data_IF_136187190569
#
_entry.id   IF_136187190569
#
_cell.length_a   1.000
_cell.length_b   1.000
_cell.length_c   1.000
_cell.angle_alpha   90.00
_cell.angle_beta   90.00
_cell.angle_gamma   90.00
#
_symmetry.space_group_name_H-M   'P 1'
#
loop_
_entity.id
_entity.type
_entity.pdbx_description
1 polymer ?
#
# COMPACT_ATOMS: atom_id res chain seq x y z
N UNK A 1 53.48 49.59 -19.81
CA UNK A 1 51.92 50.32 -19.90
C UNK A 1 50.89 49.50 -20.78
N UNK A 2 49.84 49.13 -20.10
CA UNK A 2 50.14 48.70 -19.09
C UNK A 2 48.12 47.58 -19.01
N UNK A 3 48.44 46.25 -17.99
CA UNK A 3 46.99 45.81 -17.49
C UNK A 3 46.10 44.99 -18.49
N UNK A 4 45.60 43.89 -17.64
CA UNK A 4 46.51 43.06 -16.47
C UNK A 4 45.35 41.87 -16.57
N UNK A 5 46.05 40.81 -15.54
CA UNK A 5 45.30 39.87 -15.44
C UNK A 5 43.75 40.18 -14.65
N UNK A 6 42.96 38.86 -14.48
CA UNK A 6 41.79 39.17 -13.89
C UNK A 6 41.18 37.15 -13.90
N UNK A 7 40.74 36.90 -12.62
CA UNK A 7 41.05 35.72 -11.98
C UNK A 7 40.48 34.29 -12.01
N UNK A 8 40.93 32.98 -12.23
CA UNK A 8 39.84 32.25 -11.50
C UNK A 8 39.43 32.47 -10.69
N UNK A 9 38.07 32.35 -10.76
CA UNK A 9 37.28 32.78 -9.21
C UNK A 9 35.94 31.68 -9.48
N UNK A 10 35.61 30.52 -8.23
CA UNK A 10 34.22 29.87 -8.20
C UNK A 10 34.39 28.63 -8.43
N UNK A 11 34.72 27.95 -7.44
CA UNK A 11 34.24 26.60 -7.39
C UNK A 11 32.74 26.85 -6.47
N UNK A 12 32.23 26.73 -7.14
CA UNK A 12 30.12 26.68 -6.46
C UNK A 12 29.68 25.54 -6.29
N UNK A 13 30.22 24.96 -5.06
CA UNK A 13 29.62 23.42 -4.23
C UNK A 13 27.99 23.49 -4.63
N UNK A 14 27.63 22.18 -3.83
CA UNK A 14 26.16 22.46 -4.29
C UNK A 14 25.48 23.00 -2.89
N UNK A 15 24.48 24.17 -3.28
CA UNK A 15 23.69 25.21 -2.26
C UNK A 15 23.32 23.56 -1.39
N UNK A 16 23.68 23.65 0.16
CA UNK A 16 23.10 23.31 0.93
C UNK A 16 21.62 24.15 1.04
N UNK A 17 20.75 23.16 0.26
CA UNK A 17 19.36 23.25 0.94
C UNK A 17 18.80 23.54 2.45
N UNK A 18 19.27 24.86 3.12
CA UNK A 18 18.78 25.25 4.43
C UNK A 18 17.10 24.47 4.40
N UNK A 19 16.98 23.82 5.14
CA UNK A 19 16.02 23.22 5.74
C UNK A 19 15.29 24.16 6.53
N UNK A 20 14.71 25.04 6.32
CA UNK A 20 13.88 26.41 6.83
C UNK A 20 12.34 25.63 7.84
N UNK A 21 13.13 25.69 9.04
CA UNK A 21 11.97 24.71 9.91
C UNK A 21 11.02 25.53 9.95
N UNK A 22 10.17 26.87 9.91
CA UNK A 22 9.64 27.59 10.25
C UNK A 22 8.10 27.36 9.72
N UNK A 23 7.88 26.37 8.84
CA UNK A 23 6.67 25.61 7.92
C UNK A 23 5.75 25.47 8.66
N UNK A 24 6.18 24.44 9.53
CA UNK A 24 5.41 23.39 10.19
C UNK A 24 4.61 23.62 11.20
N UNK A 25 4.83 24.69 12.25
CA UNK A 25 4.26 25.21 13.33
C UNK A 25 2.97 26.18 12.70
N UNK A 26 3.45 27.25 11.67
CA UNK A 26 2.51 28.49 11.21
C UNK A 26 1.50 27.56 10.08
N UNK A 27 1.43 26.34 9.48
CA UNK A 27 0.90 25.69 9.13
C UNK A 27 -0.21 24.99 9.59
N UNK A 28 0.26 24.22 10.51
CA UNK A 28 0.08 23.31 11.99
C UNK A 28 -1.48 24.77 12.80
N UNK A 29 -1.35 25.45 12.80
CA UNK A 29 -2.17 26.83 13.41
C UNK A 29 -3.52 27.29 12.66
N UNK A 30 -3.65 27.05 11.11
CA UNK A 30 -3.92 27.29 9.77
C UNK A 30 -5.26 25.92 9.81
N UNK A 31 -4.23 24.95 9.98
CA UNK A 31 -5.11 23.25 10.00
C UNK A 31 -6.15 23.21 11.52
N UNK A 32 -5.86 23.73 12.43
CA UNK A 32 -6.20 23.45 13.90
C UNK A 32 -7.77 24.85 13.31
N UNK A 33 -7.43 25.22 13.17
CA UNK A 33 -8.66 26.65 13.04
C UNK A 33 -9.45 26.00 12.42
N UNK A 34 -9.72 25.00 11.24
CA UNK A 34 -11.01 24.52 10.10
C UNK A 34 -11.31 23.13 11.19
N UNK A 35 -10.72 22.92 12.23
CA UNK A 35 -10.86 21.66 12.77
C UNK A 35 -12.18 21.79 13.86
N UNK A 36 -12.33 22.47 14.21
CA UNK A 36 -13.70 23.17 15.60
C UNK A 36 -14.69 22.24 15.86
N UNK A 37 -15.38 21.67 15.13
CA UNK A 37 -16.12 20.53 15.09
C UNK A 37 -16.41 19.35 14.28
N UNK A 38 -15.63 18.89 13.25
CA UNK A 38 -15.43 17.74 13.07
C UNK A 38 -14.23 16.96 13.12
N UNK A 39 -14.19 15.46 13.67
CA UNK A 39 -13.24 14.82 13.79
C UNK A 39 -12.22 14.48 12.95
N UNK A 40 -12.35 15.45 11.29
CA UNK A 40 -11.48 14.31 10.39
C UNK A 40 -11.79 16.04 9.11
N UNK A 41 -11.51 16.07 7.81
CA UNK A 41 -11.37 16.93 7.16
C UNK A 41 -11.38 16.52 5.96
N UNK A 42 -11.73 16.68 4.38
CA UNK A 42 -11.23 16.11 2.95
C UNK A 42 -10.70 17.18 2.61
N UNK A 43 -9.81 17.06 1.46
CA UNK A 43 -9.31 17.91 0.70
C UNK A 43 -8.64 16.90 -0.34
N UNK A 44 -9.17 17.47 -1.74
CA UNK A 44 -8.08 16.96 -3.11
C UNK A 44 -8.48 15.20 -3.05
N UNK A 45 -9.67 14.93 -2.76
CA UNK A 45 -10.01 13.35 -2.76
C UNK A 45 -9.37 13.19 -1.31
N UNK A 46 -9.03 13.09 -0.42
CA UNK A 46 -8.14 12.91 0.49
C UNK A 46 -8.87 13.21 2.21
N UNK A 47 -9.17 12.14 2.86
CA UNK A 47 -9.79 12.15 4.38
C UNK A 47 -8.78 12.36 4.88
N UNK A 48 -8.77 13.31 6.28
CA UNK A 48 -7.62 13.46 6.74
C UNK A 48 -7.94 13.29 8.25
N UNK A 49 -7.48 12.65 9.31
CA UNK A 49 -8.08 12.62 10.57
C UNK A 49 -7.12 13.54 11.54
N UNK A 50 -8.08 13.84 12.86
CA UNK A 50 -7.18 14.21 14.25
C UNK A 50 -6.15 14.07 14.42
N UNK A 51 -5.56 12.30 13.83
CA UNK A 51 -4.54 11.92 14.49
C UNK A 51 -3.53 11.85 12.93
N UNK A 52 -3.82 13.13 12.53
CA UNK A 52 -2.82 13.16 11.12
C UNK A 52 -2.70 11.68 10.24
N UNK A 53 -3.97 10.78 9.95
CA UNK A 53 -3.73 9.68 9.34
C UNK A 53 -4.81 10.30 8.06
N UNK A 54 -4.13 9.70 6.81
CA UNK A 54 -5.38 10.09 5.51
C UNK A 54 -5.76 8.23 5.23
N UNK A 55 -6.92 8.97 4.60
CA UNK A 55 -7.80 8.03 3.55
C UNK A 55 -8.36 8.42 2.33
N UNK A 56 -8.14 7.57 1.59
CA UNK A 56 -8.54 7.58 -0.23
C UNK A 56 -10.02 7.70 0.44
N UNK A 57 -10.37 9.30 0.25
CA UNK A 57 -11.82 9.43 -0.06
C UNK A 57 -12.55 9.88 -1.63
N UNK A 58 -11.50 9.99 -2.61
CA UNK A 58 -12.50 9.77 -4.05
C UNK A 58 -11.92 9.50 -4.78
N UNK A 59 -11.46 10.50 -5.92
CA UNK A 59 -10.66 9.46 -7.00
C UNK A 59 -11.34 8.95 -7.73
N UNK A 60 -10.94 8.26 -8.76
CA UNK A 60 -11.77 7.74 -10.47
C UNK A 60 -12.80 6.92 -10.57
N UNK A 61 -12.61 5.76 -9.33
CA UNK A 61 -13.17 4.49 -8.53
C UNK A 61 -14.38 5.43 -7.71
N UNK A 62 -15.21 6.49 -7.31
CA UNK A 62 -16.06 6.81 -6.47
C UNK A 62 -15.70 6.08 -4.80
N UNK A 63 -14.82 5.66 -4.55
CA UNK A 63 -14.42 4.95 -2.78
C UNK A 63 -15.47 5.24 -2.01
N UNK A 64 -15.62 6.35 -1.29
CA UNK A 64 -16.31 6.80 -0.46
C UNK A 64 -18.08 6.62 -1.14
N UNK A 65 -18.33 6.35 -2.07
CA UNK A 65 -19.81 5.67 -2.48
C UNK A 65 -19.74 4.35 -1.70
N UNK A 66 -19.07 3.66 -2.24
CA UNK A 66 -19.00 1.93 -1.71
C UNK A 66 -18.73 1.90 -0.42
N UNK A 67 -18.04 2.63 0.22
CA UNK A 67 -17.65 2.77 1.70
C UNK A 67 -18.81 3.19 2.83
N UNK A 68 -20.00 3.84 1.91
CA UNK A 68 -20.96 4.63 2.71
C UNK A 68 -22.01 3.67 2.27
N UNK A 69 -21.71 2.70 1.51
CA UNK A 69 -22.91 1.96 0.76
C UNK A 69 -23.92 2.28 -0.08
N UNK A 70 -23.73 3.85 -0.33
CA UNK A 70 -24.26 4.49 -1.66
C UNK A 70 -24.42 3.84 -3.32
N UNK A 71 -23.11 3.26 -3.48
CA UNK A 71 -22.91 2.08 -4.62
C UNK A 71 -22.45 0.89 -4.00
N UNK A 72 -22.75 -0.08 -4.73
CA UNK A 72 -22.73 -1.59 -4.52
C UNK A 72 -22.39 -2.27 -5.83
N UNK A 73 -21.49 -3.10 -5.65
CA UNK A 73 -21.41 -3.97 -6.61
C UNK A 73 -22.57 -4.44 -7.41
N UNK A 74 -22.59 -4.79 -9.01
CA UNK A 74 -23.53 -5.20 -9.91
C UNK A 74 -23.87 -6.48 -9.45
N UNK A 75 -24.62 -7.32 -9.73
CA UNK A 75 -24.76 -8.81 -9.70
C UNK A 75 -23.61 -9.35 -10.81
N UNK A 76 -23.67 -8.67 -11.80
CA UNK A 76 -22.51 -9.09 -12.87
C UNK A 76 -21.31 -9.07 -12.37
N UNK A 77 -20.81 -7.95 -11.59
CA UNK A 77 -19.54 -8.17 -10.75
C UNK A 77 -19.36 -9.16 -10.35
N UNK A 78 -19.69 -9.14 -9.08
CA UNK A 78 -19.77 -10.15 -8.28
C UNK A 78 -19.38 -11.35 -9.06
N UNK A 79 -20.56 -11.96 -10.12
CA UNK A 79 -20.90 -13.25 -10.85
C UNK A 79 -19.36 -13.25 -11.56
N UNK A 80 -19.36 -12.30 -12.06
CA UNK A 80 -17.72 -12.45 -13.10
C UNK A 80 -16.56 -12.97 -12.50
N UNK A 81 -16.81 -12.28 -11.26
CA UNK A 81 -15.37 -12.47 -9.96
C UNK A 81 -15.26 -13.91 -9.60
N UNK A 82 -16.79 -14.83 -9.25
CA UNK A 82 -16.28 -16.33 -9.03
C UNK A 82 -16.09 -16.59 -10.21
N UNK A 83 -16.44 -16.57 -11.48
CA UNK A 83 -16.26 -17.05 -12.89
C UNK A 83 -14.67 -16.94 -13.09
N UNK A 84 -14.15 -15.71 -12.83
CA UNK A 84 -12.68 -15.42 -12.87
C UNK A 84 -11.72 -16.62 -11.78
N UNK A 85 -12.01 -16.68 -10.55
CA UNK A 85 -12.03 -17.66 -9.56
C UNK A 85 -11.55 -19.15 -10.15
N UNK A 86 -13.05 -19.53 -10.66
CA UNK A 86 -12.79 -20.49 -11.28
C UNK A 86 -11.85 -21.12 -12.66
N UNK A 87 -11.73 -20.48 -13.40
CA UNK A 87 -11.34 -20.18 -14.42
C UNK A 87 -9.81 -19.93 -14.03
N UNK A 88 -9.28 -19.73 -13.78
CA UNK A 88 -7.87 -19.32 -13.14
C UNK A 88 -7.74 -20.44 -12.21
N UNK A 89 -8.68 -21.00 -11.10
CA UNK A 89 -7.97 -22.15 -10.40
C UNK A 89 -8.22 -23.55 -11.33
N UNK A 90 -9.02 -23.52 -12.38
CA UNK A 90 -8.52 -24.55 -13.62
C UNK A 90 -6.90 -24.29 -14.24
N UNK A 91 -6.79 -23.37 -14.54
CA UNK A 91 -5.53 -23.60 -15.27
C UNK A 91 -4.49 -23.23 -14.75
N UNK A 92 -4.47 -23.32 -13.57
CA UNK A 92 -3.55 -23.32 -12.41
C UNK A 92 -3.62 -25.15 -12.24
N UNK A 93 -4.06 -26.00 -12.13
CA UNK A 93 -4.83 -27.44 -11.85
C UNK A 93 -4.28 -28.22 -13.26
N UNK A 94 -4.42 -27.42 -14.26
CA UNK A 94 -3.92 -27.97 -15.40
C UNK A 94 -2.22 -28.04 -15.58
N UNK A 95 -1.98 -27.10 -14.96
CA UNK A 95 -0.79 -26.53 -14.91
C UNK A 95 -0.06 -27.32 -14.05
N UNK A 96 -0.91 -27.79 -13.02
CA UNK A 96 -0.11 -28.30 -11.72
C UNK A 96 1.00 -27.29 -11.18
N UNK A 97 0.20 -26.00 -10.95
CA UNK A 97 0.62 -24.72 -10.48
C UNK A 97 -0.49 -24.91 -8.98
N UNK A 98 -0.01 -24.08 -8.25
CA UNK A 98 -0.77 -23.71 -7.09
C UNK A 98 -1.32 -21.96 -7.31
N UNK A 99 -2.52 -22.05 -6.78
CA UNK A 99 -3.00 -20.67 -7.17
C UNK A 99 -3.71 -20.05 -6.14
N UNK A 100 -3.57 -18.43 -6.06
CA UNK A 100 -4.28 -17.58 -4.65
C UNK A 100 -4.66 -16.58 -5.16
N UNK A 101 -6.15 -15.88 -5.23
CA UNK A 101 -6.11 -14.92 -5.28
C UNK A 101 -5.82 -13.83 -3.82
N UNK A 102 -5.52 -13.03 -4.06
CA UNK A 102 -5.13 -12.20 -2.93
C UNK A 102 -6.02 -10.83 -2.94
N UNK A 103 -7.31 -10.44 -2.69
CA UNK A 103 -8.08 -9.42 -2.04
C UNK A 103 -7.12 -8.30 -1.02
N UNK A 104 -6.53 -7.73 -1.69
CA UNK A 104 -5.65 -6.33 -0.21
C UNK A 104 -7.13 -5.83 0.04
N UNK A 105 -6.84 -5.39 1.72
CA UNK A 105 -8.14 -4.84 2.00
C UNK A 105 -8.03 -3.34 1.99
N UNK A 106 -8.56 -2.69 1.74
CA UNK A 106 -9.24 -0.85 1.94
C UNK A 106 -8.41 -0.70 3.28
N UNK A 107 -7.64 0.51 3.24
CA UNK A 107 -7.57 0.94 4.59
C UNK A 107 -8.36 1.00 5.73
N UNK A 108 -9.53 1.66 5.82
CA UNK A 108 -10.23 2.08 6.25
C UNK A 108 -11.28 0.45 6.81
N UNK A 109 -10.78 -0.37 6.00
CA UNK A 109 -11.21 -1.57 6.59
C UNK A 109 -10.74 -2.02 7.84
N UNK A 110 -9.20 -1.78 7.70
CA UNK A 110 -8.40 -2.29 8.82
C UNK A 110 -8.26 -1.39 9.99
N UNK A 111 -8.31 -0.10 9.26
CA UNK A 111 -7.97 0.79 10.31
C UNK A 111 -9.76 1.28 10.81
N UNK A 112 -9.95 0.97 11.40
CA UNK A 112 -11.55 1.59 11.56
C UNK A 112 -11.88 1.97 13.27
N UNK A 113 -10.71 2.22 13.87
CA UNK A 113 -10.95 3.11 14.81
C UNK A 113 -10.33 4.69 14.82
N UNK A 114 -9.36 4.61 13.83
CA UNK A 114 -8.83 5.84 13.12
C UNK A 114 -9.68 6.29 11.77
N UNK A 115 -10.68 5.65 11.45
CA UNK A 115 -11.54 5.89 10.10
C UNK A 115 -12.94 6.63 11.06
N UNK A 116 -13.32 7.60 10.37
CA UNK A 116 -14.24 8.47 11.53
C UNK A 116 -15.94 8.37 10.60
N UNK A 117 -16.10 8.15 9.74
CA UNK A 117 -17.56 7.35 9.21
C UNK A 117 -17.22 6.15 9.51
N UNK A 118 -18.34 5.67 10.67
CA UNK A 118 -19.56 4.16 11.63
C UNK A 118 -19.92 3.85 10.24
N UNK A 119 -20.38 2.67 10.36
CA UNK A 119 -21.39 1.53 9.61
C UNK A 119 -20.65 1.23 8.47
N UNK A 120 -19.48 1.39 8.07
CA UNK A 120 -18.86 1.29 6.28
C UNK A 120 -18.94 -0.49 5.93
N UNK A 121 -19.27 0.05 4.66
CA UNK A 121 -19.60 -1.53 3.61
C UNK A 121 -17.78 -1.40 3.01
N UNK A 122 -17.11 -2.92 3.85
CA UNK A 122 -16.25 -3.20 3.03
C UNK A 122 -16.42 -4.11 1.54
N UNK A 123 -15.73 -3.56 0.75
CA UNK A 123 -15.72 -4.27 -0.60
C UNK A 123 -15.71 -5.89 -0.42
N UNK A 124 -14.35 -6.07 0.05
CA UNK A 124 -14.12 -7.05 0.44
C UNK A 124 -14.80 -8.48 0.80
N UNK A 125 -15.47 -8.09 1.74
CA UNK A 125 -16.65 -8.57 2.36
C UNK A 125 -17.82 -9.20 1.18
N UNK A 126 -18.13 -8.40 0.29
CA UNK A 126 -18.89 -8.42 -0.42
C UNK A 126 -18.79 -9.37 -1.81
N UNK A 127 -17.42 -9.33 -2.04
CA UNK A 127 -17.12 -10.64 -2.81
C UNK A 127 -16.42 -11.87 -2.65
N UNK A 128 -16.06 -12.09 -0.97
CA UNK A 128 -15.52 -13.22 -0.36
C UNK A 128 -16.95 -13.87 0.22
N UNK A 129 -18.20 -13.09 0.88
CA UNK A 129 -19.14 -13.90 1.13
C UNK A 129 -20.10 -14.63 0.11
N UNK A 130 -19.86 -14.28 -1.35
CA UNK A 130 -20.56 -14.67 -2.09
C UNK A 130 -19.94 -15.71 -2.64
N UNK A 131 -18.84 -16.28 -2.18
CA UNK A 131 -17.98 -17.29 -2.60
C UNK A 131 -18.17 -18.69 -1.21
N UNK A 132 -18.17 -17.76 0.05
CA UNK A 132 -18.55 -18.19 0.99
C UNK A 132 -19.30 -19.92 1.36
N UNK A 133 -20.44 -20.22 0.91
CA UNK A 133 -20.79 -21.63 0.26
C UNK A 133 -20.56 -22.34 -0.90
N UNK A 134 -19.48 -22.05 -1.67
CA UNK A 134 -18.52 -22.46 -2.88
C UNK A 134 -17.26 -23.16 -2.25
N UNK A 135 -16.90 -24.26 -3.10
CA UNK A 135 -15.28 -24.89 -2.79
C UNK A 135 -14.46 -23.41 -3.35
N UNK A 136 -14.62 -22.63 -4.16
CA UNK A 136 -13.70 -21.35 -4.74
C UNK A 136 -13.20 -20.47 -3.41
N UNK A 137 -13.75 -20.57 -2.35
CA UNK A 137 -13.28 -19.97 -1.36
C UNK A 137 -12.26 -19.95 -1.29
N UNK A 138 -11.29 -21.55 -1.06
CA UNK A 138 -10.17 -21.77 -0.65
C UNK A 138 -8.99 -20.99 -1.08
N UNK A 139 -9.40 -20.52 -2.55
CA UNK A 139 -8.49 -20.00 -3.50
C UNK A 139 -8.89 -18.00 -3.39
N UNK A 140 -9.31 -17.90 -2.37
CA UNK A 140 -9.28 -16.54 -2.21
C UNK A 140 -8.67 -15.74 -0.95
N UNK A 141 -7.76 -15.19 -0.44
CA UNK A 141 -7.39 -14.76 0.42
C UNK A 141 -7.93 -13.34 0.67
N UNK A 142 -8.74 -13.04 1.82
CA UNK A 142 -9.01 -11.91 2.41
C UNK A 142 -8.60 -11.31 3.35
N UNK A 143 -7.10 -10.70 3.85
CA UNK A 143 -6.38 -10.49 5.28
C UNK A 143 -7.03 -9.32 6.30
N UNK A 144 -8.16 -9.38 6.22
CA UNK A 144 -8.33 -7.87 7.15
C UNK A 144 -8.13 -8.13 8.66
N UNK A 145 -8.79 -9.43 8.66
CA UNK A 145 -8.56 -9.77 10.39
C UNK A 145 -6.79 -9.82 10.56
N UNK A 146 -6.06 -10.61 10.05
CA UNK A 146 -5.18 -10.83 10.08
C UNK A 146 -4.45 -9.46 10.28
N UNK A 147 -4.60 -8.15 9.47
CA UNK A 147 -3.76 -7.01 9.93
C UNK A 147 -4.42 -6.28 11.14
N UNK A 148 -6.18 -6.67 10.82
CA UNK A 148 -6.41 -6.00 12.31
C UNK A 148 -6.10 -6.68 13.62
N UNK A 149 -5.32 -7.94 13.75
CA UNK A 149 -5.33 -8.29 14.63
C UNK A 149 -4.09 -7.96 15.32
N UNK A 150 -2.77 -7.35 14.71
CA UNK A 150 -1.49 -6.54 14.76
C UNK A 150 -1.23 -4.96 14.43
N UNK A 151 -2.87 -4.79 14.79
CA UNK A 151 -2.68 -3.06 14.82
C UNK A 151 -1.94 -2.15 15.02
N UNK A 152 -1.04 -2.70 16.30
CA UNK A 152 -0.26 -2.43 17.07
C UNK A 152 1.18 -2.01 15.97
N UNK A 153 2.02 -3.00 15.53
CA UNK A 153 3.07 -2.79 13.91
C UNK A 153 2.53 -1.93 13.28
N UNK A 154 1.29 -0.95 12.78
CA UNK A 154 0.91 -0.21 11.91
C UNK A 154 1.13 -0.41 10.77
N UNK A 155 -0.39 -1.54 10.12
CA UNK A 155 -0.26 -2.04 8.97
C UNK A 155 -0.42 -1.12 7.96
N UNK A 156 -0.73 0.22 7.85
CA UNK A 156 -0.63 1.39 7.04
C UNK A 156 0.22 2.02 7.15
N UNK A 157 0.89 2.66 5.79
CA UNK A 157 1.63 4.31 6.22
C UNK A 157 0.49 5.13 6.37
N UNK A 158 0.82 6.27 7.12
CA UNK A 158 -0.55 7.14 7.61
C UNK A 158 -0.56 8.07 6.60
N UNK A 159 0.08 8.33 5.43
CA UNK A 159 -0.28 9.14 4.64
C UNK A 159 0.02 8.95 3.08
N UNK A 160 -0.33 7.70 2.97
CA UNK A 160 -0.15 6.39 2.18
C UNK A 160 -1.43 5.60 2.05
N UNK A 161 -2.09 5.07 0.63
CA UNK A 161 -2.71 4.01 0.24
C UNK A 161 -2.46 2.76 0.58
N UNK A 162 -1.24 2.65 0.62
CA UNK A 162 -0.85 1.21 0.78
C UNK A 162 -0.24 0.64 2.27
N UNK A 163 -0.11 -0.63 2.18
CA UNK A 163 0.42 -1.25 3.58
C UNK A 163 1.54 -1.05 3.58
N UNK A 164 2.03 -0.72 4.79
CA UNK A 164 3.44 -0.65 5.56
C UNK A 164 4.19 -1.77 5.49
N UNK A 165 5.65 -1.86 5.51
CA UNK A 165 6.19 -3.39 5.05
C UNK A 165 5.66 -4.30 6.38
N UNK A 166 5.45 -3.71 7.59
CA UNK A 166 4.69 -4.69 8.43
C UNK A 166 3.88 -5.32 8.15
N UNK A 167 2.63 -4.37 7.49
CA UNK A 167 1.22 -4.17 7.07
C UNK A 167 1.17 -5.62 5.62
N UNK A 168 1.99 -5.22 4.53
CA UNK A 168 3.03 -6.61 3.59
C UNK A 168 3.30 -7.63 4.26
N UNK A 169 4.19 -7.50 5.49
CA UNK A 169 4.81 -9.08 5.95
C UNK A 169 3.18 -9.81 6.13
N UNK A 170 2.66 -9.58 7.33
CA UNK A 170 1.50 -10.10 7.75
C UNK A 170 0.46 -10.73 7.25
N UNK A 171 0.43 -9.70 5.61
CA UNK A 171 -0.09 -10.97 4.34
C UNK A 171 0.89 -11.43 3.70
N UNK A 172 1.93 -11.36 3.87
CA UNK A 172 2.99 -12.55 3.33
C UNK A 172 3.01 -13.77 3.93
N UNK A 173 3.14 -13.54 5.25
CA UNK A 173 2.39 -14.50 6.21
C UNK A 173 1.21 -15.48 6.08
N UNK A 174 0.27 -14.88 5.65
CA UNK A 174 -1.21 -15.25 5.22
C UNK A 174 -0.73 -15.97 3.93
N UNK A 175 -0.06 -15.07 2.71
CA UNK A 175 0.18 -16.11 1.25
C UNK A 175 0.64 -17.19 1.37
N UNK A 176 2.02 -17.61 1.96
CA UNK A 176 3.02 -18.15 2.07
C UNK A 176 2.26 -19.77 2.83
N UNK A 177 1.38 -19.23 3.81
CA UNK A 177 0.53 -20.84 4.45
C UNK A 177 -0.74 -20.95 3.87
N UNK A 178 -1.46 -19.96 2.95
CA UNK A 178 -2.40 -20.28 1.68
C UNK A 178 -1.44 -21.67 0.89
N UNK A 179 -0.37 -21.44 0.26
CA UNK A 179 -0.24 -21.77 -0.22
C UNK A 179 0.67 -23.12 0.06
N UNK A 180 0.71 -23.47 1.57
CA UNK A 180 1.25 -24.93 2.26
C UNK A 180 2.84 -24.60 1.88
N UNK A 181 3.37 -23.72 2.05
CA UNK A 181 4.19 -23.47 1.90
C UNK A 181 4.65 -22.99 3.97
N UNK A 182 5.98 -23.54 3.91
CA UNK A 182 6.46 -23.73 5.38
C UNK A 182 7.80 -22.29 5.06
N UNK A 183 7.57 -21.41 5.40
CA UNK A 183 8.67 -20.45 5.84
C UNK A 183 8.71 -19.33 6.77
N UNK A 184 8.46 -19.67 8.34
CA UNK A 184 8.44 -19.18 9.49
C UNK A 184 9.48 -18.36 9.81
N UNK A 185 10.79 -19.03 9.45
CA UNK A 185 12.09 -18.08 9.84
C UNK A 185 12.96 -17.56 8.95
N UNK A 186 12.35 -18.14 7.26
CA UNK A 186 12.64 -16.72 6.44
C UNK A 186 11.45 -15.39 6.91
N UNK A 187 10.36 -15.18 6.57
CA UNK A 187 9.66 -14.40 7.47
C UNK A 187 9.82 -13.55 8.56
N UNK A 188 10.81 -14.42 9.72
CA UNK A 188 10.95 -13.38 10.65
C UNK A 188 12.18 -12.78 10.68
N UNK A 189 13.04 -13.46 9.76
CA UNK A 189 14.03 -12.95 9.31
C UNK A 189 13.99 -11.32 8.30
N UNK A 190 13.10 -11.49 7.56
CA UNK A 190 12.55 -10.35 7.13
C UNK A 190 12.09 -9.41 7.96
N UNK A 191 11.27 -9.74 9.06
CA UNK A 191 10.78 -9.03 9.86
C UNK A 191 11.75 -8.42 10.69
N UNK A 192 12.77 -9.05 10.85
CA UNK A 192 14.01 -8.26 11.48
C UNK A 192 14.74 -7.37 10.73
N UNK A 193 14.49 -7.00 9.33
CA UNK A 193 15.20 -6.39 8.48
C UNK A 193 13.83 -5.20 8.17
N UNK A 194 12.73 -5.06 8.62
CA UNK A 194 12.57 -3.46 8.78
C UNK A 194 12.73 -2.70 9.76
N UNK A 195 13.96 -1.97 9.37
CA UNK A 195 14.57 -1.11 10.16
C UNK A 195 15.13 0.45 9.90
N UNK A 196 14.52 0.30 8.26
CA UNK A 196 15.18 1.86 7.73
C UNK A 196 14.15 2.94 8.21
N UNK A 197 14.69 3.59 8.68
CA UNK A 197 13.95 4.81 8.90
C UNK A 197 13.85 5.83 7.90
N UNK A 198 12.44 6.08 7.34
CA UNK A 198 12.57 7.63 6.57
C UNK A 198 11.48 8.21 6.63
N UNK A 199 11.31 9.88 6.20
CA UNK A 199 10.72 10.87 5.70
C UNK A 199 10.22 11.12 4.50
N UNK A 200 8.99 10.88 4.32
CA UNK A 200 8.31 10.75 3.20
C UNK A 200 7.01 11.14 3.32
N UNK A 201 6.10 11.29 2.13
CA UNK A 201 4.96 12.05 1.54
C UNK A 201 3.75 10.87 1.78
N UNK A 202 4.28 10.12 1.10
CA UNK A 202 2.97 9.08 1.08
C UNK A 202 2.22 9.63 -0.11
N UNK A 203 1.55 8.65 -1.12
CA UNK A 203 1.18 9.26 -2.40
C UNK A 203 -0.35 10.52 -1.78
N UNK A 204 -0.95 10.07 -0.90
CA UNK A 204 -2.02 10.60 0.00
C UNK A 204 -1.29 11.73 0.52
N UNK A 205 -0.01 12.08 0.90
CA UNK A 205 0.36 13.51 1.65
C UNK A 205 0.87 14.32 0.33
N UNK A 206 1.29 13.79 -0.66
CA UNK A 206 1.49 14.69 -1.83
C UNK A 206 -0.13 15.57 -2.43
N UNK A 207 -1.19 14.92 -1.99
CA UNK A 207 -2.37 16.12 -2.50
C UNK A 207 -2.76 17.45 -1.52
N UNK A 208 -1.89 17.21 -0.95
CA UNK A 208 -1.73 18.71 -0.22
C UNK A 208 -0.87 19.76 -0.54
N UNK A 209 -1.42 20.91 -0.31
CA UNK A 209 -0.36 22.31 -0.27
C UNK A 209 0.08 23.13 1.01
N UNK A 210 1.22 22.85 1.49
CA UNK A 210 2.32 21.80 1.19
C UNK A 210 1.56 20.54 1.34
N UNK A 211 2.53 19.91 0.87
CA UNK A 211 3.04 18.20 0.84
C UNK A 211 2.91 18.22 2.39
N UNK A 212 2.28 17.01 2.54
CA UNK A 212 2.17 16.20 4.34
C UNK A 212 3.72 15.04 4.15
N UNK A 213 4.10 15.41 5.56
CA UNK A 213 5.31 14.35 5.41
C UNK A 213 4.72 13.26 6.85
N UNK A 214 5.54 12.15 6.56
CA UNK A 214 4.82 10.97 7.48
C UNK A 214 6.88 10.51 7.69
N UNK A 215 6.79 9.94 8.86
CA UNK A 215 7.61 8.79 9.26
C UNK A 215 7.05 7.36 8.66
N UNK A 216 8.64 6.56 8.00
CA UNK A 216 8.35 5.10 7.91
C UNK A 216 9.38 4.60 8.00
N UNK A 217 9.28 2.93 8.62
CA UNK A 217 10.27 2.44 8.69
C UNK A 217 10.05 0.70 7.22
N UNK A 218 11.14 1.33 6.70
CA UNK A 218 11.48 0.25 5.43
C UNK A 218 12.33 -1.30 5.77
N UNK A 219 11.65 -1.87 4.94
CA UNK A 219 13.05 -3.55 4.52
C UNK A 219 14.11 -3.10 4.16
N UNK A 220 15.17 -3.29 4.98
CA UNK A 220 16.41 -3.58 4.33
C UNK A 220 16.81 -4.47 3.51
N UNK A 221 16.65 -4.47 2.09
CA UNK A 221 16.69 -5.66 1.43
C UNK A 221 18.64 -6.09 1.58
N UNK A 222 19.11 -7.03 1.83
CA UNK A 222 20.19 -7.67 1.71
C UNK A 222 20.34 -8.97 1.15
N UNK A 223 19.38 -9.13 0.14
CA UNK A 223 19.52 -10.40 -0.82
C UNK A 223 19.92 -9.75 -1.66
N UNK A 224 20.67 -10.53 -2.68
CA UNK A 224 21.38 -10.24 -4.37
C UNK A 224 20.04 -10.95 -5.64
N UNK A 225 19.13 -10.23 -6.19
CA UNK A 225 18.66 -11.08 -6.97
C UNK A 225 19.06 -9.65 -8.38
N UNK A 226 18.57 -10.89 -9.28
CA UNK A 226 18.78 -9.92 -10.93
C UNK A 226 17.22 -9.23 -11.44
N UNK A 227 16.82 -8.28 -11.74
CA UNK A 227 15.81 -7.40 -12.29
C UNK A 227 15.98 -7.37 -13.87
N UNK A 228 14.50 -7.46 -14.34
CA UNK A 228 14.67 -6.97 -15.94
C UNK A 228 12.63 -6.51 -15.57
N UNK A 229 12.94 -5.26 -16.39
CA UNK A 229 11.55 -4.66 -16.44
C UNK A 229 11.55 -4.45 -17.41
N UNK A 230 10.09 -4.41 -17.78
CA UNK A 230 9.84 -3.50 -19.29
C UNK A 230 9.32 -2.32 -19.00
N UNK A 231 9.53 -1.09 -20.38
CA UNK A 231 9.25 0.21 -20.44
C UNK A 231 7.69 0.45 -19.88
N UNK A 232 6.82 -0.47 -18.97
CA UNK A 232 5.48 -0.23 -19.24
C UNK A 232 5.01 1.21 -18.84
N UNK A 233 3.68 1.79 -19.12
CA UNK A 233 3.57 3.23 -18.32
C UNK A 233 2.68 3.04 -17.77
N UNK A 234 3.11 3.79 -16.09
CA UNK A 234 2.73 3.63 -14.55
C UNK A 234 2.00 2.00 -14.29
N UNK A 235 0.75 1.79 -14.54
CA UNK A 235 -0.20 0.65 -14.12
C UNK A 235 0.05 0.01 -15.39
N UNK A 236 0.30 -0.10 -16.17
CA UNK A 236 0.25 -0.83 -17.60
C UNK A 236 1.11 -1.48 -18.44
N UNK A 237 0.65 -2.97 -18.93
CA UNK A 237 1.87 -3.22 -19.48
C UNK A 237 3.43 -3.70 -18.56
N UNK A 238 3.38 -3.44 -17.19
CA UNK A 238 4.65 -3.53 -16.78
C UNK A 238 5.12 -5.19 -16.43
N UNK A 239 5.83 -5.67 -16.61
CA UNK A 239 6.20 -7.05 -16.67
C UNK A 239 7.75 -7.00 -16.35
N UNK A 240 8.06 -7.74 -14.74
CA UNK A 240 9.32 -7.70 -14.33
C UNK A 240 9.47 -8.80 -13.98
N UNK A 241 10.53 -9.52 -14.58
CA UNK A 241 11.15 -10.97 -14.04
C UNK A 241 12.60 -10.52 -13.14
N UNK A 242 11.87 -11.17 -11.82
CA UNK A 242 12.96 -11.31 -10.60
C UNK A 242 14.04 -12.49 -10.64
N UNK A 243 15.29 -12.52 -10.81
CA UNK A 243 15.94 -14.40 -10.69
C UNK A 243 16.66 -13.72 -9.38
N UNK A 244 16.28 -14.67 -8.13
CA UNK A 244 16.50 -14.81 -6.90
C UNK A 244 17.29 -16.36 -6.88
N UNK A 245 18.38 -16.62 -7.23
CA UNK A 245 19.44 -17.69 -7.20
C UNK A 245 19.42 -18.27 -5.73
N UNK A 246 19.43 -17.45 -4.98
CA UNK A 246 19.67 -17.61 -3.07
C UNK A 246 18.44 -17.75 -3.13
N UNK A 247 17.30 -17.32 -3.26
CA UNK A 247 16.07 -17.86 -2.78
C UNK A 247 15.29 -19.23 -1.83
N UNK A 248 15.33 -19.12 -0.76
CA UNK A 248 15.49 -19.54 0.49
C UNK A 248 14.54 -21.18 -0.16
N UNK A 249 13.07 -20.72 -0.64
CA UNK A 249 12.38 -21.33 -1.56
C UNK A 249 12.93 -21.51 -3.48
N UNK A 250 13.03 -22.83 -3.62
CA UNK A 250 13.64 -23.06 -5.59
C UNK A 250 12.36 -23.17 -5.67
N UNK A 251 11.28 -22.24 -5.96
CA UNK A 251 10.58 -21.82 -7.26
C UNK A 251 9.67 -21.11 -8.27
N UNK A 252 8.84 -20.96 -8.99
CA UNK A 252 8.87 -20.36 -9.75
C UNK A 252 7.49 -19.38 -9.22
N UNK A 253 7.03 -18.03 -8.94
CA UNK A 253 6.34 -17.22 -8.92
C UNK A 253 5.49 -16.61 -10.15
N UNK A 254 5.02 -16.63 -10.68
CA UNK A 254 4.03 -15.53 -11.21
C UNK A 254 2.57 -14.62 -10.62
N UNK A 255 3.29 -13.20 -10.55
CA UNK A 255 2.02 -12.71 -9.82
C UNK A 255 1.67 -11.60 -11.20
N UNK A 256 0.49 -11.33 -10.81
CA UNK A 256 -0.57 -10.32 -11.64
C UNK A 256 -1.21 -9.63 -10.20
N UNK A 257 -1.40 -8.41 -10.49
CA UNK A 257 -1.82 -7.30 -9.69
C UNK A 257 -1.54 -5.78 -10.42
N UNK A 258 -2.23 -4.86 -9.85
CA UNK A 258 -2.35 -3.13 -10.03
C UNK A 258 -1.33 -2.68 -9.10
#
# INVERSE_FOLDING_TARGET
APVGNAPLSGVSGPAEAFFNPIDYETQRQEWIIRMSDNSYFIHNDVLLTKSKIAFLAGGNHSVLDYITGKKKPTADSIKNFGRNIASRAYIAEVCKSKFLHVIFPDKQSVMQDEFPLKNTVRLGDLYTTSLASTSLKHFVLFPTQALQSHSELEPFQKLDTHLSDHGSLIVLRAIVKCLGEDAQIEIDELQSLITVKQINNGDLGNKFSPKLTQESTLLKTNWNYQHFGSEGTFNNGQIDIYLSPNAPIQKKLLIFGD
#
